data_IF_760136673093
#
_entry.id   IF_760136673093
#
_cell.length_a   1.000
_cell.length_b   1.000
_cell.length_c   1.000
_cell.angle_alpha   90.00
_cell.angle_beta   90.00
_cell.angle_gamma   90.00
#
_symmetry.space_group_name_H-M   'P 1'
#
loop_
_entity.id
_entity.type
_entity.pdbx_description
1 polymer ?
#
# COMPACT_ATOMS: atom_id res chain seq x y z
N UNK A 1 8.64 -8.93 -12.84
CA UNK A 1 7.60 -9.94 -13.27
C UNK A 1 8.85 -10.86 -13.90
N UNK A 2 9.57 -10.57 -14.42
CA UNK A 2 10.68 -11.06 -15.46
C UNK A 2 10.92 -12.47 -14.16
N UNK A 3 11.46 -11.09 -12.80
CA UNK A 3 12.47 -12.39 -11.99
C UNK A 3 11.75 -12.83 -10.76
N UNK A 4 10.44 -12.95 -11.41
CA UNK A 4 9.33 -13.74 -10.42
C UNK A 4 8.89 -13.25 -8.90
N UNK A 5 9.99 -11.98 -8.27
CA UNK A 5 9.53 -11.55 -7.45
C UNK A 5 8.45 -10.71 -6.81
N UNK A 6 8.15 -11.01 -5.71
CA UNK A 6 6.25 -10.61 -4.95
C UNK A 6 6.87 -9.90 -3.82
N UNK A 7 5.62 -9.03 -3.37
CA UNK A 7 5.24 -8.44 -2.00
C UNK A 7 3.96 -8.53 -2.02
N UNK A 8 3.49 -8.72 -0.72
CA UNK A 8 2.26 -8.50 -0.61
C UNK A 8 2.12 -7.93 1.06
N UNK A 9 0.82 -7.37 0.93
CA UNK A 9 0.55 -7.36 2.00
C UNK A 9 -1.29 -6.71 2.21
N UNK A 10 -1.42 -6.74 3.84
CA UNK A 10 -2.96 -6.72 3.70
C UNK A 10 -3.37 -5.46 4.30
N UNK A 11 -4.73 -5.04 4.22
CA UNK A 11 -5.02 -3.68 4.31
C UNK A 11 -6.65 -4.11 5.04
N UNK A 12 -7.19 -3.10 5.75
CA UNK A 12 -8.79 -3.62 5.91
C UNK A 12 -9.39 -3.07 5.48
N UNK A 13 -9.33 -2.51 4.09
CA UNK A 13 -10.39 -1.99 3.53
C UNK A 13 -9.59 -1.97 2.19
N UNK A 14 -10.53 -1.68 0.59
CA UNK A 14 -9.70 -1.28 -0.44
C UNK A 14 -10.08 0.45 -0.78
N UNK A 15 -9.74 0.87 0.02
CA UNK A 15 -10.03 2.35 0.14
C UNK A 15 -8.59 2.74 -0.94
N UNK A 16 -8.73 3.88 -1.62
CA UNK A 16 -7.54 4.35 -2.39
C UNK A 16 -6.12 4.75 -1.53
N UNK A 17 -6.37 5.36 -0.16
CA UNK A 17 -5.25 5.69 0.46
C UNK A 17 -4.25 4.57 0.89
N UNK A 18 -5.26 2.94 0.85
CA UNK A 18 -4.45 2.20 0.78
C UNK A 18 -3.69 1.29 -0.08
N UNK A 19 -4.27 1.67 -1.19
CA UNK A 19 -3.73 1.16 -2.45
C UNK A 19 -2.57 2.06 -2.57
N UNK A 20 -2.41 3.93 -2.16
CA UNK A 20 -0.79 4.12 -2.26
C UNK A 20 0.02 3.79 -1.18
N UNK A 21 -0.61 3.86 -0.43
CA UNK A 21 0.76 2.96 1.18
C UNK A 21 0.90 1.81 0.79
N UNK A 22 0.24 0.74 0.30
CA UNK A 22 0.74 -0.33 -0.11
C UNK A 22 1.51 -0.36 -1.73
N UNK A 23 1.39 0.02 -2.26
CA UNK A 23 2.44 0.58 -3.46
C UNK A 23 3.75 1.36 -3.18
N UNK A 24 3.04 2.47 -1.96
CA UNK A 24 4.86 2.81 -1.91
C UNK A 24 5.56 2.20 -1.01
N UNK A 25 5.17 1.04 -0.27
CA UNK A 25 5.65 -0.08 0.73
C UNK A 25 6.13 -0.88 -0.20
N UNK A 26 5.71 -1.37 -1.59
CA UNK A 26 6.47 -2.04 -2.55
C UNK A 26 7.22 -1.96 -3.12
N UNK A 27 7.35 -0.58 -3.64
CA UNK A 27 8.47 0.09 -4.45
C UNK A 27 9.60 0.79 -3.51
N UNK A 28 9.41 0.55 -2.23
CA UNK A 28 10.57 0.46 -1.05
C UNK A 28 11.08 -1.32 -0.80
N UNK A 29 10.06 -1.59 -1.50
CA UNK A 29 10.90 -3.49 -1.18
C UNK A 29 11.59 -3.82 -2.08
N UNK A 30 11.14 -3.16 -3.27
CA UNK A 30 11.45 -3.76 -4.94
C UNK A 30 11.50 -2.80 -6.20
N UNK A 31 11.94 -1.08 -5.54
CA UNK A 31 12.33 0.01 -6.40
C UNK A 31 10.91 -0.27 -7.34
N UNK A 32 10.92 0.97 -7.78
CA UNK A 32 10.17 1.27 -8.68
C UNK A 32 9.81 0.85 -10.06
N UNK A 33 8.71 0.37 -11.05
CA UNK A 33 9.31 -0.39 -12.18
C UNK A 33 8.63 1.12 -13.10
N UNK A 34 9.01 1.00 -14.72
CA UNK A 34 8.93 1.60 -15.28
C UNK A 34 7.18 1.88 -15.60
N UNK A 35 6.42 0.40 -15.25
CA UNK A 35 5.59 0.75 -15.76
C UNK A 35 4.74 -0.54 -14.81
N UNK A 36 3.28 -0.21 -14.54
CA UNK A 36 2.76 -1.43 -13.07
C UNK A 36 1.40 -1.60 -14.40
N UNK A 37 1.12 -3.25 -14.16
CA UNK A 37 -0.28 -3.71 -14.94
C UNK A 37 -1.02 -3.91 -13.73
N UNK A 38 -2.15 -3.02 -13.93
CA UNK A 38 -3.60 -2.95 -13.28
C UNK A 38 -5.06 -3.52 -13.23
N UNK A 39 -5.70 -3.88 -12.78
CA UNK A 39 -7.11 -4.16 -13.45
C UNK A 39 -7.87 -2.89 -13.77
N UNK A 40 -9.29 -2.74 -13.80
CA UNK A 40 -9.88 -1.37 -13.85
C UNK A 40 -10.48 -1.24 -12.58
N UNK A 41 -9.36 -0.95 -11.83
CA UNK A 41 -10.57 -0.33 -10.24
C UNK A 41 -10.89 0.63 -10.12
N UNK A 42 -11.73 0.74 -9.25
CA UNK A 42 -12.39 2.50 -9.31
C UNK A 42 -11.65 3.13 -8.89
N UNK A 43 -10.63 2.94 -8.05
CA UNK A 43 -9.92 3.76 -7.38
C UNK A 43 -8.31 4.37 -8.34
N UNK A 44 -8.47 3.60 -9.54
CA UNK A 44 -7.71 4.05 -10.46
C UNK A 44 -7.65 4.58 -11.79
N UNK A 45 -9.06 4.19 -11.90
CA UNK A 45 -9.77 4.57 -13.04
C UNK A 45 -11.20 5.21 -13.01
N UNK A 46 -11.33 6.12 -13.79
CA UNK A 46 -12.90 6.56 -13.61
C UNK A 46 -14.20 5.75 -14.87
N UNK A 47 -13.91 5.48 -15.76
CA UNK A 47 -14.13 4.91 -16.99
C UNK A 47 -13.00 4.71 -18.13
N UNK A 48 -13.48 4.71 -18.62
CA UNK A 48 -12.95 4.58 -20.52
C UNK A 48 -13.79 5.45 -21.34
N UNK A 49 -12.97 6.52 -22.32
CA UNK A 49 -13.79 7.00 -23.03
C UNK A 49 -14.31 6.16 -24.33
N UNK A 50 -14.68 7.30 -25.18
CA UNK A 50 -15.18 6.73 -26.29
C UNK A 50 -14.15 6.18 -27.87
N UNK A 51 -12.89 6.16 -27.42
CA UNK A 51 -11.86 5.90 -27.84
C UNK A 51 -11.09 4.70 -27.36
N UNK A 52 -11.32 4.47 -26.07
CA UNK A 52 -11.28 3.29 -25.12
C UNK A 52 -9.85 3.46 -24.12
N UNK A 53 -9.65 4.82 -24.21
CA UNK A 53 -8.45 5.29 -23.31
C UNK A 53 -8.69 5.72 -21.84
N UNK A 54 -7.85 5.30 -21.09
CA UNK A 54 -8.54 5.44 -19.49
C UNK A 54 -8.70 7.01 -19.35
N UNK A 55 -9.45 7.33 -18.29
CA UNK A 55 -10.11 8.46 -17.97
C UNK A 55 -9.66 7.98 -16.43
N UNK A 56 -8.59 8.46 -15.92
CA UNK A 56 -7.58 7.88 -14.85
C UNK A 56 -8.47 9.12 -13.67
N UNK A 57 -8.80 8.05 -12.41
CA UNK A 57 -8.78 9.15 -11.06
C UNK A 57 -7.77 10.09 -10.97
N UNK A 58 -8.13 11.45 -10.40
CA UNK A 58 -7.27 12.21 -10.24
C UNK A 58 -6.29 12.06 -9.41
N UNK A 59 -6.43 11.65 -8.27
CA UNK A 59 -5.69 11.60 -7.18
C UNK A 59 -4.53 10.69 -7.53
N UNK A 60 -4.86 9.69 -8.28
CA UNK A 60 -4.28 8.19 -9.06
C UNK A 60 -3.29 8.82 -9.63
N UNK A 61 -3.57 9.79 -11.03
CA UNK A 61 -3.06 10.32 -11.46
C UNK A 61 -1.85 11.12 -11.26
N UNK A 62 -2.09 12.06 -10.01
CA UNK A 62 -0.98 12.75 -9.35
C UNK A 62 -0.35 11.87 -8.69
N UNK A 63 -0.90 10.62 -8.08
CA UNK A 63 0.54 9.79 -7.59
C UNK A 63 1.22 9.69 -8.74
N UNK A 64 0.77 8.79 -9.60
CA UNK A 64 1.76 8.23 -10.96
C UNK A 64 2.88 9.11 -11.02
N UNK A 65 2.11 10.71 -11.06
CA UNK A 65 3.14 11.71 -12.15
C UNK A 65 4.22 12.04 -10.83
N UNK A 66 3.82 12.02 -9.63
CA UNK A 66 4.67 12.22 -8.46
C UNK A 66 5.66 11.45 -8.28
N UNK A 67 5.60 9.70 -7.77
CA UNK A 67 6.15 8.73 -7.88
C UNK A 67 6.87 8.73 -9.39
N UNK A 68 6.44 8.95 -10.27
CA UNK A 68 7.58 9.26 -11.63
C UNK A 68 7.07 7.89 -12.55
N UNK A 69 6.33 6.81 -12.78
CA UNK A 69 5.37 5.24 -13.13
C UNK A 69 4.31 5.64 -13.89
N UNK A 70 4.29 4.73 -14.75
CA UNK A 70 3.35 4.34 -16.06
C UNK A 70 2.43 3.20 -15.20
N UNK A 71 1.08 3.35 -15.68
CA UNK A 71 0.05 2.50 -15.58
C UNK A 71 -0.34 1.78 -16.80
N UNK A 72 -0.39 0.80 -17.10
CA UNK A 72 -1.06 -0.57 -17.90
C UNK A 72 -2.30 -0.60 -17.43
N UNK A 73 -3.49 -0.69 -17.63
CA UNK A 73 -4.74 -1.67 -17.99
C UNK A 73 -5.65 -2.97 -18.26
N UNK A 74 -4.93 -3.60 -17.92
CA UNK A 74 -5.76 -4.99 -18.29
C UNK A 74 -6.89 -4.93 -19.63
N UNK A 75 -6.61 -5.07 -20.66
CA UNK A 75 -7.55 -5.28 -21.73
C UNK A 75 -9.39 -6.36 -20.74
N UNK A 76 -10.58 -5.31 -20.77
CA UNK A 76 -11.69 -6.10 -20.79
C UNK A 76 -11.69 -7.67 -21.42
N UNK A 77 -12.18 -8.20 -20.59
CA UNK A 77 -12.33 -9.47 -20.97
C UNK A 77 -10.81 -10.64 -22.29
N UNK A 78 -10.13 -9.83 -21.39
CA UNK A 78 -8.30 -11.16 -21.79
C UNK A 78 -7.94 -11.28 -20.39
N UNK A 79 -8.75 -12.85 -20.74
CA UNK A 79 -8.08 -13.57 -19.22
C UNK A 79 -6.19 -13.52 -19.18
N UNK A 80 -5.91 -13.71 -19.86
CA UNK A 80 -4.21 -14.16 -19.71
C UNK A 80 -3.51 -12.72 -19.40
N UNK A 81 -4.04 -11.04 -19.40
CA UNK A 81 -3.31 -10.78 -19.04
C UNK A 81 -3.75 -10.57 -17.25
N UNK A 82 -4.68 -11.14 -16.90
CA UNK A 82 -5.12 -11.11 -15.54
C UNK A 82 -4.61 -12.84 -14.83
N UNK A 83 -4.06 -13.28 -15.73
CA UNK A 83 -4.03 -14.66 -14.90
C UNK A 83 -2.81 -14.97 -13.90
N UNK A 84 -1.70 -14.15 -13.99
CA UNK A 84 -0.40 -14.68 -13.09
C UNK A 84 -0.86 -13.80 -11.61
N UNK A 85 -1.50 -12.87 -11.98
CA UNK A 85 -2.10 -12.08 -10.22
C UNK A 85 -3.19 -13.05 -9.85
N UNK A 86 -3.87 -13.69 -10.09
CA UNK A 86 -4.72 -14.49 -10.03
C UNK A 86 -3.71 -15.78 -9.53
N UNK A 87 -3.18 -15.97 -9.75
CA UNK A 87 -2.38 -17.30 -9.46
C UNK A 87 -1.84 -16.97 -7.99
N UNK A 88 -1.23 -15.49 -8.23
CA UNK A 88 -0.36 -15.15 -7.09
C UNK A 88 -1.34 -15.02 -5.73
N UNK A 89 -2.65 -14.97 -5.93
CA UNK A 89 -3.82 -14.59 -4.95
C UNK A 89 -4.06 -15.84 -4.65
N UNK A 90 -4.28 -16.97 -5.24
CA UNK A 90 -4.76 -17.88 -5.03
C UNK A 90 -3.42 -18.97 -4.25
N UNK A 91 -2.32 -19.03 -4.82
CA UNK A 91 -1.10 -19.24 -4.09
C UNK A 91 -0.94 -18.94 -2.44
N UNK A 92 -1.26 -17.76 -2.31
CA UNK A 92 -1.06 -16.71 -1.28
C UNK A 92 -2.28 -17.24 -0.55
N UNK A 93 -3.60 -17.78 -0.87
CA UNK A 93 -4.42 -18.15 -0.24
C UNK A 93 -4.32 -19.65 0.00
N UNK A 94 -3.55 -20.61 -0.95
CA UNK A 94 -3.17 -22.19 -0.35
C UNK A 94 -2.19 -22.26 0.31
N UNK A 95 -1.31 -21.65 0.38
CA UNK A 95 0.18 -21.68 1.06
C UNK A 95 0.80 -20.67 1.90
N UNK A 96 -0.10 -19.29 2.34
CA UNK A 96 0.37 -17.92 3.44
C UNK A 96 -0.97 -18.32 4.62
N UNK A 97 -2.01 -18.30 3.83
CA UNK A 97 -3.27 -18.04 4.94
C UNK A 97 -3.96 -19.37 5.55
N UNK A 98 -3.61 -20.34 4.49
CA UNK A 98 -4.14 -21.98 4.93
C UNK A 98 -3.65 -21.90 6.00
N UNK A 99 -4.44 -22.53 7.04
CA UNK A 99 -4.12 -23.56 8.70
C UNK A 99 -3.43 -22.25 9.21
N UNK A 100 -3.40 -20.74 8.90
CA UNK A 100 -2.67 -20.01 9.99
C UNK A 100 -3.76 -19.04 10.80
N UNK A 101 -3.59 -19.09 12.03
CA UNK A 101 -4.20 -17.88 12.58
C UNK A 101 -3.18 -16.49 12.89
N UNK A 102 -4.04 -15.32 12.89
CA UNK A 102 -3.18 -14.64 13.50
C UNK A 102 -3.96 -13.55 14.41
N UNK A 103 -2.60 -12.82 14.99
CA UNK A 103 -3.70 -12.38 16.25
C UNK A 103 -4.08 -10.65 15.81
N UNK A 104 -3.83 -10.36 15.07
CA UNK A 104 -4.62 -8.75 14.33
C UNK A 104 -3.55 -8.66 13.25
N UNK A 105 -3.59 -7.54 12.49
CA UNK A 105 -3.66 -7.37 11.44
C UNK A 105 -1.74 -6.89 10.45
N UNK A 106 -1.39 -6.63 12.13
CA UNK A 106 0.16 -6.08 12.56
C UNK A 106 0.84 -7.60 12.23
N UNK A 107 0.41 -8.13 13.09
CA UNK A 107 0.66 -10.03 13.03
C UNK A 107 0.82 -10.64 11.67
N UNK A 108 -0.36 -10.63 11.13
CA UNK A 108 -0.16 -11.01 9.66
C UNK A 108 0.69 -10.37 8.57
N UNK A 109 0.70 -8.90 8.64
CA UNK A 109 1.60 -8.26 7.04
C UNK A 109 3.30 -8.66 7.78
N UNK A 110 3.48 -8.44 9.26
CA UNK A 110 4.78 -8.86 9.60
C UNK A 110 5.06 -10.62 9.42
N UNK A 111 4.26 -11.93 9.22
CA UNK A 111 4.13 -12.81 8.64
C UNK A 111 4.55 -12.78 6.97
N UNK A 112 3.80 -11.75 6.45
CA UNK A 112 3.39 -11.69 4.92
C UNK A 112 5.00 -11.57 4.40
N UNK A 113 5.37 -10.43 4.94
CA UNK A 113 6.96 -10.04 4.77
C UNK A 113 7.85 -10.86 5.10
N UNK A 114 7.69 -11.78 5.99
CA UNK A 114 8.81 -13.16 6.54
C UNK A 114 8.62 -13.95 4.96
N UNK A 115 7.42 -14.34 5.06
CA UNK A 115 6.93 -15.21 4.02
C UNK A 115 7.25 -15.11 2.80
N UNK A 116 7.38 -13.46 2.07
CA UNK A 116 7.82 -12.75 0.77
C UNK A 116 9.27 -13.06 0.77
N UNK A 117 9.99 -12.34 1.67
CA UNK A 117 10.94 -12.97 2.20
C UNK A 117 11.69 -14.49 1.18
N UNK A 118 10.99 -15.56 2.30
CA UNK A 118 11.11 -16.71 2.18
C UNK A 118 11.25 -17.18 0.72
N UNK A 119 9.98 -16.75 0.19
CA UNK A 119 9.75 -17.37 -1.36
C UNK A 119 10.76 -16.37 -2.41
N UNK A 120 11.07 -14.96 -2.25
CA UNK A 120 12.09 -14.57 -3.17
C UNK A 120 13.33 -15.22 -2.67
N UNK A 121 13.78 -15.22 -1.53
CA UNK A 121 14.74 -15.85 -1.18
C UNK A 121 15.45 -17.57 -1.71
N UNK A 122 14.48 -18.46 -2.36
CA UNK A 122 13.72 -19.69 -2.66
C UNK A 122 14.08 -19.66 -4.50
N UNK A 123 14.47 -21.39 -4.41
CA UNK A 123 14.64 -21.61 -5.95
C UNK A 123 13.01 -21.70 -6.67
N UNK A 124 13.00 -21.16 -7.72
CA UNK A 124 11.61 -21.70 -8.48
C UNK A 124 11.35 -22.04 -9.84
N UNK A 125 11.23 -22.96 -9.96
CA UNK A 125 11.49 -23.69 -11.35
C UNK A 125 10.81 -22.98 -12.55
N UNK A 126 9.10 -22.25 -12.10
CA UNK A 126 8.70 -21.28 -12.67
C UNK A 126 10.05 -19.80 -13.32
N UNK A 127 11.27 -19.58 -13.26
CA UNK A 127 11.75 -18.62 -13.19
C UNK A 127 13.12 -19.25 -13.51
N UNK A 128 12.92 -20.45 -13.39
CA UNK A 128 14.41 -21.05 -13.40
C UNK A 128 15.29 -20.21 -12.21
N UNK A 129 15.07 -20.25 -11.36
CA UNK A 129 16.22 -19.41 -10.34
C UNK A 129 15.71 -18.79 -9.55
N UNK A 130 16.22 -18.35 -8.34
CA UNK A 130 15.67 -17.27 -6.76
C UNK A 130 15.46 -16.27 -7.42
N UNK A 131 14.16 -15.56 -6.97
CA UNK A 131 13.63 -14.53 -7.37
C UNK A 131 14.61 -13.04 -7.41
N UNK A 132 15.35 -12.97 -5.87
CA UNK A 132 15.88 -12.03 -5.44
C UNK A 132 17.17 -12.38 -6.26
N UNK A 133 18.00 -13.27 -6.82
CA UNK A 133 19.24 -13.06 -7.17
C UNK A 133 18.70 -12.25 -8.60
N UNK A 134 17.47 -12.97 -9.44
CA UNK A 134 17.38 -12.93 -10.95
C UNK A 134 16.84 -11.06 -10.38
N UNK A 135 16.16 -10.63 -9.79
CA UNK A 135 15.76 -9.30 -9.45
C UNK A 135 17.04 -8.66 -9.14
N UNK A 136 18.10 -8.79 -8.63
CA UNK A 136 19.48 -7.65 -8.57
C UNK A 136 20.00 -7.93 -9.94
N UNK A 137 20.16 -8.97 -10.46
CA UNK A 137 20.89 -9.20 -12.12
C UNK A 137 20.53 -8.49 -13.16
N UNK A 138 19.07 -9.12 -13.30
CA UNK A 138 18.22 -8.27 -14.51
C UNK A 138 17.77 -7.13 -14.11
N UNK A 139 16.88 -6.58 -13.14
CA UNK A 139 16.03 -5.79 -12.75
C UNK A 139 16.74 -4.81 -12.20
N UNK A 140 17.56 -4.37 -11.19
CA UNK A 140 18.10 -3.52 -10.55
C UNK A 140 18.57 -2.14 -11.59
N UNK A 141 18.92 -2.25 -12.37
CA UNK A 141 19.65 -1.25 -13.51
C UNK A 141 17.90 -0.87 -14.13
N UNK A 142 17.03 -1.40 -13.95
CA UNK A 142 15.76 -1.11 -15.07
C UNK A 142 15.08 -0.23 -13.77
N UNK A 143 14.95 -0.47 -12.13
CA UNK A 143 14.67 -0.08 -11.12
C UNK A 143 15.41 1.37 -10.89
N UNK A 144 13.99 2.11 -10.10
CA UNK A 144 14.32 2.97 -9.96
C UNK A 144 14.24 3.62 -7.83
N UNK A 145 15.38 3.94 -7.31
CA UNK A 145 14.74 4.21 -5.97
C UNK A 145 13.49 4.87 -6.00
N UNK A 146 12.68 4.60 -4.45
CA UNK A 146 11.34 5.69 -3.88
C UNK A 146 12.19 7.37 -3.83
N UNK A 147 12.16 8.19 -4.63
CA UNK A 147 12.15 9.19 -4.53
C UNK A 147 11.91 10.05 -3.11
N UNK A 148 13.33 10.64 -2.61
CA UNK A 148 12.97 11.15 -1.12
C UNK A 148 12.10 12.49 -0.94
N UNK A 149 10.67 12.49 -1.35
CA UNK A 149 10.33 13.86 -1.66
C UNK A 149 8.66 13.87 -0.23
N UNK A 150 8.51 15.09 0.25
CA UNK A 150 7.77 15.16 0.56
C UNK A 150 6.85 14.72 0.49
N UNK A 151 6.51 15.18 -0.46
CA UNK A 151 4.92 14.06 -1.28
C UNK A 151 4.91 12.49 -0.95
N UNK A 152 5.77 11.79 -0.71
CA UNK A 152 5.69 10.68 -0.20
C UNK A 152 5.03 10.26 1.22
N UNK A 153 5.30 11.37 1.79
CA UNK A 153 5.19 11.41 2.92
C UNK A 153 3.51 11.25 3.79
N UNK A 154 3.23 12.73 2.77
CA UNK A 154 1.60 13.03 2.53
C UNK A 154 0.82 11.78 2.05
N UNK A 155 1.54 10.87 1.18
CA UNK A 155 0.96 9.50 0.77
C UNK A 155 0.56 8.67 2.06
N UNK A 156 2.08 8.26 2.37
CA UNK A 156 1.86 7.73 3.96
C UNK A 156 1.37 7.92 4.94
N UNK A 157 1.02 9.66 4.79
CA UNK A 157 0.29 9.90 5.44
C UNK A 157 -1.12 10.71 5.65
N UNK A 158 -2.17 9.88 5.53
CA UNK A 158 -3.56 10.47 4.92
C UNK A 158 -3.79 11.38 6.24
N UNK A 159 -4.92 12.40 5.33
CA UNK A 159 -5.04 13.46 5.84
C UNK A 159 -6.78 13.10 7.13
N UNK A 160 -6.79 13.64 7.90
CA UNK A 160 -8.00 13.54 8.51
C UNK A 160 -8.58 14.46 9.00
N UNK A 161 -9.74 15.13 9.15
CA UNK A 161 -10.51 15.91 9.78
C UNK A 161 -10.81 15.52 11.44
N UNK A 162 -10.32 16.64 11.89
CA UNK A 162 -10.55 16.80 13.60
C UNK A 162 -11.92 17.10 14.11
N UNK A 163 -12.88 16.32 14.71
CA UNK A 163 -13.95 16.53 14.75
C UNK A 163 -14.08 17.53 16.06
N UNK A 164 -15.17 18.40 16.19
CA UNK A 164 -14.99 19.36 17.19
C UNK A 164 -15.14 19.34 18.72
N UNK A 165 -15.14 17.78 18.89
CA UNK A 165 -15.03 17.45 20.33
C UNK A 165 -13.15 17.10 20.27
N UNK A 166 -12.43 17.15 19.18
CA UNK A 166 -10.76 16.95 19.25
C UNK A 166 -10.53 15.66 18.71
N UNK A 167 -11.56 15.00 17.70
CA UNK A 167 -11.01 13.52 17.62
C UNK A 167 -10.94 13.49 16.07
N UNK A 168 -9.92 12.69 16.05
CA UNK A 168 -9.84 11.88 14.30
C UNK A 168 -9.92 10.80 14.45
N UNK A 169 -10.72 10.27 13.11
CA UNK A 169 -11.67 8.76 12.62
C UNK A 169 -10.25 8.19 11.91
N UNK A 170 -10.14 6.57 12.70
CA UNK A 170 -8.96 5.63 11.90
C UNK A 170 -10.09 4.58 12.13
N UNK A 171 -10.10 3.72 10.76
CA UNK A 171 -10.89 2.11 11.19
C UNK A 171 -12.05 1.99 11.94
N UNK A 172 -12.94 2.94 11.89
CA UNK A 172 -14.06 3.53 12.80
C UNK A 172 -14.04 3.59 13.92
N UNK A 173 -12.80 3.75 14.76
CA UNK A 173 -12.64 4.47 15.94
C UNK A 173 -11.82 5.15 16.17
N UNK A 174 -12.52 6.54 17.22
CA UNK A 174 -12.00 7.87 17.38
C UNK A 174 -10.28 8.04 18.32
N UNK A 175 -10.05 8.59 17.92
CA UNK A 175 -7.99 9.03 18.45
C UNK A 175 -8.43 10.23 19.09
N UNK A 176 -7.57 10.55 19.92
CA UNK A 176 -7.73 12.02 20.74
C UNK A 176 -6.34 12.92 19.75
N UNK A 177 -6.82 14.40 19.66
CA UNK A 177 -5.90 15.33 19.65
C UNK A 177 -5.50 16.22 20.23
N UNK A 178 -4.59 16.17 20.90
CA UNK A 178 -4.14 17.74 21.71
C UNK A 178 -5.14 18.69 21.49
N UNK A 179 -5.81 19.31 22.63
CA UNK A 179 -6.59 20.41 22.82
C UNK A 179 -5.54 21.73 22.45
N UNK A 180 -4.82 21.51 22.42
CA UNK A 180 -3.20 22.48 22.20
C UNK A 180 -2.80 22.57 20.38
N UNK A 181 -3.29 21.37 20.00
CA UNK A 181 -2.97 21.93 18.46
C UNK A 181 -4.56 22.57 18.11
N UNK A 182 -4.21 23.89 17.33
CA UNK A 182 -5.35 24.67 16.15
C UNK A 182 -5.43 24.01 15.45
N UNK A 183 -5.38 23.24 14.54
CA UNK A 183 -5.37 22.70 13.33
C UNK A 183 -7.26 22.18 13.51
N UNK A 184 -7.72 22.28 11.98
CA UNK A 184 -9.06 21.89 11.96
C UNK A 184 -8.64 20.07 11.18
N UNK A 185 -7.18 19.89 10.52
CA UNK A 185 -7.08 19.03 10.22
C UNK A 185 -5.48 18.50 10.86
N UNK A 186 -5.48 17.10 11.08
CA UNK A 186 -4.43 16.50 11.26
C UNK A 186 -3.88 15.14 9.97
N UNK A 187 -2.60 14.57 10.47
CA UNK A 187 -2.20 13.58 9.40
C UNK A 187 -1.92 11.88 10.09
N UNK A 188 -2.62 10.76 9.80
CA UNK A 188 -2.26 9.54 10.35
C UNK A 188 -0.91 8.81 9.88
N UNK A 189 -0.71 7.91 10.59
CA UNK A 189 0.31 7.09 9.88
C UNK A 189 0.21 5.60 10.88
N UNK A 190 -0.19 5.10 10.73
CA UNK A 190 0.07 3.38 11.35
C UNK A 190 1.14 3.10 11.50
N UNK A 191 2.29 2.66 11.97
CA UNK A 191 3.15 1.67 12.43
C UNK A 191 3.03 0.51 13.49
N UNK A 192 3.25 -0.30 12.95
CA UNK A 192 3.17 -1.82 13.76
C UNK A 192 1.88 -1.70 14.64
N UNK A 193 1.25 -1.71 15.42
CA UNK A 193 0.36 -1.48 16.53
C UNK A 193 0.05 0.44 17.25
N UNK A 194 0.65 0.84 16.94
CA UNK A 194 0.50 2.65 17.08
C UNK A 194 0.28 2.69 15.75
N UNK A 195 -0.94 4.03 16.07
CA UNK A 195 -1.26 5.44 15.28
C UNK A 195 -0.32 6.45 15.73
N UNK A 196 0.60 7.18 14.84
CA UNK A 196 0.65 8.20 14.89
C UNK A 196 0.36 9.61 14.00
N UNK A 197 -0.14 10.60 14.90
CA UNK A 197 -0.71 11.46 14.76
C UNK A 197 0.11 12.83 14.60
N UNK A 198 0.39 13.76 13.67
CA UNK A 198 0.73 14.83 13.13
C UNK A 198 -0.09 16.55 12.63
N UNK A 199 0.87 16.86 12.80
CA UNK A 199 -0.20 18.33 12.36
C UNK A 199 -0.20 18.50 10.79
N UNK A 200 -0.96 19.10 10.28
CA UNK A 200 -1.68 18.74 8.89
C UNK A 200 -0.65 19.43 7.81
N UNK A 201 0.38 19.47 8.06
CA UNK A 201 1.92 19.93 7.34
C UNK A 201 2.95 19.06 7.56
N UNK A 202 2.43 18.20 8.29
CA UNK A 202 3.88 16.84 9.11
C UNK A 202 5.03 17.44 9.91
N UNK A 203 4.94 18.76 10.03
CA UNK A 203 5.90 19.60 11.06
C UNK A 203 6.30 19.10 12.55
N UNK A 204 5.62 18.08 12.83
CA UNK A 204 5.13 18.48 14.77
C UNK A 204 4.39 16.88 14.71
N UNK A 205 4.42 15.77 15.26
CA UNK A 205 4.22 14.30 15.92
C UNK A 205 3.21 15.21 16.89
N UNK A 206 2.16 14.95 17.33
CA UNK A 206 0.90 15.84 18.16
C UNK A 206 0.95 14.73 19.08
N UNK A 207 0.90 13.50 18.78
CA UNK A 207 0.30 12.16 19.88
C UNK A 207 1.09 10.80 19.50
N UNK A 208 0.86 10.00 20.02
CA UNK A 208 0.48 8.58 19.83
C UNK A 208 -0.71 7.67 20.44
N UNK A 209 -1.39 6.76 19.49
CA UNK A 209 -2.10 6.00 20.37
C UNK A 209 -1.59 4.41 19.89
N UNK A 210 -2.41 3.65 21.09
CA UNK A 210 -2.25 1.89 20.40
C UNK A 210 -3.46 1.68 19.73
N UNK A 211 -3.11 1.12 18.69
CA UNK A 211 -4.40 0.55 17.82
C UNK A 211 -4.74 -0.32 18.69
N UNK A 212 -5.59 -0.83 19.58
CA UNK A 212 -5.90 -2.00 20.18
C UNK A 212 -7.35 -2.59 19.66
N UNK A 213 -7.31 -4.13 19.92
CA UNK A 213 -8.81 -4.57 19.68
C UNK A 213 -9.80 -3.22 20.18
N UNK A 214 -9.93 -3.00 21.77
CA UNK A 214 -10.91 -2.03 21.71
C UNK A 214 -11.50 -0.88 20.71
N UNK A 215 -13.20 -0.90 21.01
CA UNK A 215 -13.67 0.02 20.01
C UNK A 215 -13.75 1.22 20.80
N UNK A 216 -13.06 1.18 21.59
CA UNK A 216 -13.80 2.67 22.68
C UNK A 216 -12.57 3.86 22.15
N UNK A 217 -13.25 4.81 22.62
CA UNK A 217 -11.73 6.32 21.83
C UNK A 217 -10.55 6.42 22.58
N UNK A 218 -10.13 6.79 22.08
CA UNK A 218 -8.40 6.36 22.83
C UNK A 218 -8.54 7.92 22.99
N UNK A 219 -8.48 8.50 24.10
CA UNK A 219 -7.92 10.06 25.03
C UNK A 219 -6.60 10.03 24.81
N UNK A 220 -5.96 11.62 24.39
CA UNK A 220 -4.81 12.19 24.96
C UNK A 220 -4.76 12.25 26.47
#
# INVERSE_FOLDING_TARGET
>A
HHCGECYIEFFPNAKQENLFIGMIHAFQYMGIPRFILTDNMKSVILHRDLEGHPVWQKDYETFMKTIGFETKLCKPRHPFTKGKVERLVRFVKENFLADRVFYNITDLNWHALEWCNSQNGTYHRAVDGVPQQLHMEACSEQLRPLPELDAVRFYLCPERKISFDGFVNYEGRRFGVPYSYPGATARIMRSGDTLYIYSADLSSLLTTHDVTWSRRDSFC
#
